data_IF_333548092784
#
_entry.id   IF_333548092784
#
_cell.length_a   1.000
_cell.length_b   1.000
_cell.length_c   1.000
_cell.angle_alpha   90.00
_cell.angle_beta   90.00
_cell.angle_gamma   90.00
#
_symmetry.space_group_name_H-M   'P 1'
#
loop_
_entity.id
_entity.type
_entity.pdbx_description
1 polymer ?
#
# COMPACT_ATOMS: atom_id res chain seq x y z
N UNK A 1 61.08 12.71 40.62
CA UNK A 1 60.83 12.57 38.95
C UNK A 1 60.29 11.10 38.74
N UNK A 2 59.31 11.68 38.29
CA UNK A 2 58.00 10.51 37.89
C UNK A 2 56.72 10.48 37.39
N UNK A 3 56.56 11.71 37.75
CA UNK A 3 54.91 12.55 37.13
C UNK A 3 55.35 12.94 35.49
N UNK A 4 56.09 12.27 34.54
CA UNK A 4 55.92 13.09 33.03
C UNK A 4 56.12 11.71 32.30
N UNK A 5 55.89 10.36 32.48
CA UNK A 5 55.23 9.50 31.61
C UNK A 5 53.89 9.21 31.03
N UNK A 6 52.85 9.53 32.18
CA UNK A 6 51.45 9.22 32.02
C UNK A 6 51.19 10.37 31.54
N UNK A 7 51.37 12.21 31.40
CA UNK A 7 50.58 12.85 30.75
C UNK A 7 51.39 12.55 28.88
N UNK A 8 52.12 12.21 28.64
CA UNK A 8 52.57 11.67 27.29
C UNK A 8 51.83 10.46 26.62
N UNK A 9 51.36 9.94 27.56
CA UNK A 9 50.45 8.41 27.00
C UNK A 9 48.98 9.06 26.58
N UNK A 10 48.53 10.29 28.00
CA UNK A 10 47.03 10.22 27.86
C UNK A 10 46.72 11.17 26.41
N UNK A 11 47.83 12.23 26.18
CA UNK A 11 47.60 12.98 24.76
C UNK A 11 47.44 12.06 23.65
N UNK A 12 48.64 11.18 23.50
CA UNK A 12 48.59 10.34 22.35
C UNK A 12 47.37 9.53 22.00
N UNK A 13 47.19 9.14 23.13
CA UNK A 13 45.29 8.08 22.77
C UNK A 13 44.63 8.99 22.78
N UNK A 14 44.72 10.45 22.83
CA UNK A 14 43.99 11.17 22.76
C UNK A 14 43.17 11.77 21.19
N UNK A 15 44.88 11.85 20.42
CA UNK A 15 44.75 12.52 19.36
C UNK A 15 44.42 11.07 18.19
N UNK A 16 44.66 9.87 18.69
CA UNK A 16 44.55 8.58 17.98
C UNK A 16 42.77 8.29 17.98
N UNK A 17 42.57 8.57 18.87
CA UNK A 17 41.23 8.33 18.86
C UNK A 17 40.52 9.84 18.34
N UNK A 18 40.88 10.61 17.89
CA UNK A 18 40.19 11.70 17.28
C UNK A 18 40.56 11.67 15.73
N UNK A 19 41.75 11.09 15.11
CA UNK A 19 41.56 10.74 13.67
C UNK A 19 40.90 9.74 13.73
N UNK A 20 41.01 8.40 14.13
CA UNK A 20 40.17 7.70 14.01
C UNK A 20 38.70 7.58 14.03
N UNK A 21 38.05 8.79 15.11
CA UNK A 21 37.02 9.02 14.41
C UNK A 21 36.29 9.63 13.30
N UNK A 22 37.22 10.94 12.90
CA UNK A 22 37.22 11.57 12.26
C UNK A 22 37.53 10.82 10.85
N UNK A 23 38.02 9.83 10.56
CA UNK A 23 38.06 8.68 9.56
C UNK A 23 36.87 8.27 9.01
N UNK A 24 36.49 7.64 10.31
CA UNK A 24 35.26 7.06 10.25
C UNK A 24 33.84 7.62 9.94
N UNK A 25 33.62 8.91 9.88
CA UNK A 25 32.64 10.10 9.68
C UNK A 25 32.82 10.10 7.96
N UNK A 26 34.21 10.44 7.62
CA UNK A 26 34.98 11.01 6.82
C UNK A 26 34.90 9.38 5.46
N UNK A 27 35.08 8.56 5.86
CA UNK A 27 34.67 7.28 5.18
C UNK A 27 33.17 6.46 4.99
N UNK A 28 31.80 7.11 6.33
CA UNK A 28 30.59 7.31 5.97
C UNK A 28 29.80 7.18 5.05
N UNK A 29 29.46 6.32 3.89
CA UNK A 29 28.88 7.00 2.81
C UNK A 29 27.30 7.44 3.03
N UNK A 30 27.65 9.10 3.10
CA UNK A 30 26.00 9.51 3.33
C UNK A 30 24.69 9.25 2.07
N UNK A 31 24.56 8.32 2.60
CA UNK A 31 23.04 7.80 1.90
C UNK A 31 22.45 8.47 1.70
N UNK A 32 22.12 9.59 0.87
CA UNK A 32 21.48 10.32 0.65
C UNK A 32 19.73 9.51 0.01
N UNK A 33 18.92 9.28 1.07
CA UNK A 33 18.15 9.09 0.33
C UNK A 33 16.85 10.22 -0.32
N UNK A 34 17.35 10.16 -1.58
CA UNK A 34 16.13 10.86 -2.51
C UNK A 34 14.86 10.81 -2.02
N UNK A 35 14.22 11.13 -1.43
CA UNK A 35 12.46 11.38 -1.97
C UNK A 35 11.86 11.88 -3.02
N UNK A 36 11.39 10.71 -3.62
CA UNK A 36 10.57 11.55 -5.00
C UNK A 36 9.66 12.67 -4.60
N UNK A 37 10.10 13.44 -5.26
CA UNK A 37 9.56 15.08 -4.81
C UNK A 37 8.21 14.91 -5.61
N UNK A 38 6.74 14.59 -4.80
CA UNK A 38 5.60 14.87 -5.28
C UNK A 38 5.36 16.18 -6.05
N UNK A 39 5.38 15.86 -7.79
CA UNK A 39 5.26 17.26 -8.33
C UNK A 39 4.19 16.83 -9.43
N UNK A 40 2.97 17.37 -8.79
CA UNK A 40 1.66 18.03 -9.51
C UNK A 40 1.04 17.61 -10.15
N UNK A 41 -0.24 16.43 -10.43
CA UNK A 41 -1.59 16.28 -11.10
C UNK A 41 -0.94 15.79 -12.68
N UNK A 42 -0.66 15.21 -12.56
CA UNK A 42 -1.33 14.22 -13.68
C UNK A 42 -1.93 12.90 -13.15
N UNK A 43 -3.04 12.82 -14.00
CA UNK A 43 -3.53 11.37 -12.88
C UNK A 43 -2.22 10.09 -12.65
N UNK A 44 -1.89 10.55 -11.86
CA UNK A 44 -0.92 8.94 -11.28
C UNK A 44 -1.21 7.49 -11.21
N UNK A 45 -2.52 7.28 -12.01
CA UNK A 45 -3.23 6.08 -11.84
C UNK A 45 -3.03 5.83 -13.05
N UNK A 46 -3.32 3.89 -13.15
CA UNK A 46 -3.30 3.51 -14.72
C UNK A 46 -4.80 3.60 -15.52
N UNK A 47 -3.68 4.30 -17.09
CA UNK A 47 -4.97 4.67 -17.83
C UNK A 47 -5.88 3.77 -18.39
N UNK A 48 -7.52 4.42 -18.45
CA UNK A 48 -8.64 3.15 -18.46
C UNK A 48 -9.36 2.46 -17.34
N UNK A 49 -8.39 2.39 -16.30
CA UNK A 49 -8.53 1.26 -15.38
C UNK A 49 -9.15 2.39 -13.87
N UNK A 50 -10.41 1.98 -13.67
CA UNK A 50 -11.15 2.59 -12.20
C UNK A 50 -11.21 1.78 -11.55
N UNK A 51 -11.69 1.93 -10.17
CA UNK A 51 -12.45 1.30 -9.05
C UNK A 51 -13.25 1.90 -8.77
N UNK A 52 -14.88 1.56 -8.52
CA UNK A 52 -15.73 1.87 -7.87
C UNK A 52 -15.93 1.25 -7.13
N UNK A 53 -16.85 1.76 -5.97
CA UNK A 53 -17.89 1.11 -4.47
C UNK A 53 -18.62 1.54 -4.66
N UNK A 54 -19.62 0.59 -4.14
CA UNK A 54 -21.15 0.92 -3.74
C UNK A 54 -22.02 -0.18 -3.05
N UNK A 55 -22.48 0.05 -1.66
CA UNK A 55 -22.92 -0.73 -0.81
C UNK A 55 -24.27 -1.79 -1.17
N UNK A 56 -24.33 -3.19 -0.66
CA UNK A 56 -25.05 -3.88 -1.47
C UNK A 56 -25.66 -5.04 0.00
N UNK A 57 -25.53 -4.21 0.66
CA UNK A 57 -26.22 -4.55 2.47
C UNK A 57 -25.86 -4.10 3.33
N UNK A 58 -26.71 -3.85 4.66
CA UNK A 58 -26.51 -3.10 5.52
C UNK A 58 -26.26 -4.21 6.81
N UNK A 59 -26.75 -5.48 7.16
CA UNK A 59 -26.28 -6.19 7.95
C UNK A 59 -25.90 -7.79 7.61
N UNK A 60 -24.76 -8.36 7.50
CA UNK A 60 -23.48 -7.49 7.77
C UNK A 60 -23.08 -6.58 7.04
N UNK A 61 -22.86 -5.76 7.34
CA UNK A 61 -22.85 -3.95 6.37
C UNK A 61 -21.62 -4.68 4.86
N UNK A 62 -21.97 -4.24 3.81
CA UNK A 62 -20.88 -4.98 2.33
C UNK A 62 -21.11 -3.98 1.52
N UNK A 63 -19.86 -3.60 1.15
CA UNK A 63 -19.61 -3.06 -0.12
C UNK A 63 -19.19 -4.34 -1.12
N UNK A 64 -19.20 -3.92 -2.73
CA UNK A 64 -19.19 -4.38 -3.98
C UNK A 64 -18.14 -3.33 -4.71
N UNK A 65 -17.33 -4.00 -4.63
CA UNK A 65 -16.04 -3.12 -5.02
C UNK A 65 -15.81 -3.65 -6.70
N UNK A 66 -15.63 -2.48 -7.74
CA UNK A 66 -15.95 -3.27 -8.91
C UNK A 66 -14.45 -2.56 -9.52
N UNK A 67 -13.87 -3.51 -10.29
CA UNK A 67 -12.44 -2.85 -11.15
C UNK A 67 -13.18 -3.12 -12.08
N UNK A 68 -12.99 -1.76 -13.14
CA UNK A 68 -13.57 -1.57 -14.44
C UNK A 68 -11.89 -0.92 -15.36
N UNK A 69 -11.94 -1.68 -16.63
CA UNK A 69 -11.52 -1.44 -17.65
C UNK A 69 -12.22 -0.77 -18.71
N UNK A 70 -11.88 0.21 -18.92
CA UNK A 70 -12.58 1.19 -19.75
C UNK A 70 -11.59 1.05 -21.07
N UNK A 71 -10.41 0.67 -20.99
CA UNK A 71 -9.80 0.71 -22.60
C UNK A 71 -10.70 -0.34 -23.70
N UNK A 72 -10.55 0.05 -24.62
CA UNK A 72 -10.89 -1.09 -25.60
C UNK A 72 -10.51 -2.00 -26.25
N UNK A 73 -8.98 -2.03 -26.24
CA UNK A 73 -8.13 -2.72 -26.67
C UNK A 73 -7.28 -3.82 -25.83
N UNK A 74 -6.74 -3.21 -24.60
CA UNK A 74 -5.87 -3.57 -23.77
C UNK A 74 -6.47 -3.97 -22.12
N UNK A 75 -6.24 -5.41 -22.38
CA UNK A 75 -6.42 -6.24 -21.14
C UNK A 75 -5.65 -6.03 -20.00
N UNK A 76 -6.00 -5.40 -18.87
CA UNK A 76 -5.43 -5.26 -17.54
C UNK A 76 -5.29 -6.42 -16.40
N UNK A 77 -3.97 -6.94 -15.72
CA UNK A 77 -3.83 -7.85 -15.13
C UNK A 77 -3.47 -6.60 -13.44
N UNK A 78 -4.17 -7.10 -12.75
CA UNK A 78 -3.73 -6.20 -11.29
C UNK A 78 -3.66 -7.72 -10.19
N UNK A 79 -2.71 -7.46 -9.49
CA UNK A 79 -2.03 -7.77 -8.43
C UNK A 79 -3.32 -7.49 -6.99
N UNK A 80 -3.83 -8.30 -6.50
CA UNK A 80 -4.87 -7.74 -5.68
C UNK A 80 -4.02 -6.88 -3.80
N UNK A 81 -2.72 -7.60 -3.92
CA UNK A 81 -2.57 -6.55 -3.11
C UNK A 81 -2.09 -5.60 -2.62
N UNK A 82 -2.76 -5.06 -1.10
CA UNK A 82 -2.78 -3.84 -1.03
C UNK A 82 -3.57 -2.94 -1.59
N UNK A 83 -4.74 -3.65 -2.34
CA UNK A 83 -6.00 -2.62 -3.21
C UNK A 83 -7.15 -3.47 -2.41
N UNK A 84 -8.67 -2.83 -2.53
CA UNK A 84 -9.78 -3.07 -2.30
C UNK A 84 -9.91 -4.65 -2.78
N UNK A 85 -9.57 -5.34 -3.58
CA UNK A 85 -9.88 -6.65 -3.76
C UNK A 85 -9.06 -7.27 -3.10
N UNK A 86 -8.16 -7.33 -1.97
CA UNK A 86 -7.27 -8.01 -1.07
C UNK A 86 -8.09 -8.76 -0.53
N UNK A 87 -8.06 -9.84 0.28
CA UNK A 87 -8.67 -10.58 1.20
C UNK A 87 -8.72 -9.97 2.02
N UNK A 88 -7.11 -9.28 2.63
CA UNK A 88 -7.01 -8.73 3.41
C UNK A 88 -6.76 -7.28 3.59
N UNK A 89 -7.74 -6.83 2.48
CA UNK A 89 -8.00 -5.50 2.60
C UNK A 89 -8.35 -4.47 3.89
N UNK A 90 -9.48 -5.10 4.70
CA UNK A 90 -9.76 -4.09 5.82
C UNK A 90 -8.83 -4.45 6.76
N UNK A 91 -7.99 -5.30 7.07
CA UNK A 91 -6.67 -5.37 8.20
C UNK A 91 -5.62 -4.46 7.39
N UNK A 92 -5.22 -4.11 6.15
CA UNK A 92 -4.34 -3.45 5.59
C UNK A 92 -4.27 -1.85 5.58
N UNK A 93 -5.45 -1.41 6.04
CA UNK A 93 -5.72 0.14 6.00
C UNK A 93 -5.92 0.36 4.17
N UNK A 94 -6.17 -0.24 3.86
CA UNK A 94 -6.72 0.38 2.53
C UNK A 94 -8.16 1.28 2.38
N UNK A 95 -8.91 0.68 3.28
CA UNK A 95 -9.80 1.58 3.50
C UNK A 95 -9.58 2.62 4.60
N UNK A 96 -10.14 4.07 4.29
CA UNK A 96 -10.44 5.19 5.20
C UNK A 96 -11.92 5.07 5.81
N UNK A 97 -12.06 5.08 7.08
CA UNK A 97 -13.36 5.08 7.68
C UNK A 97 -13.41 5.99 8.14
N UNK A 98 -14.65 6.58 8.36
CA UNK A 98 -14.99 8.17 9.35
C UNK A 98 -16.12 8.09 9.69
N UNK A 99 -16.41 7.98 11.05
CA UNK A 99 -17.67 8.14 11.54
C UNK A 99 -18.76 9.17 10.59
N UNK A 100 -19.66 9.45 10.35
CA UNK A 100 -20.30 10.38 9.77
C UNK A 100 -21.28 11.37 10.78
N UNK A 101 -21.23 11.56 11.78
CA UNK A 101 -22.11 11.69 12.98
C UNK A 101 -20.63 12.92 13.63
N UNK A 102 -19.54 12.30 14.41
CA UNK A 102 -18.73 12.92 15.05
C UNK A 102 -17.60 13.34 13.97
N UNK A 103 -17.23 12.43 13.27
CA UNK A 103 -16.16 12.99 11.81
C UNK A 103 -14.91 12.12 12.91
N UNK A 104 -15.11 11.45 13.54
CA UNK A 104 -13.48 10.55 13.91
C UNK A 104 -13.13 9.48 13.31
N UNK A 105 -12.07 9.35 13.05
CA UNK A 105 -11.74 8.14 12.06
C UNK A 105 -11.88 6.67 12.70
N UNK A 106 -12.84 5.87 12.51
CA UNK A 106 -12.55 4.41 13.11
C UNK A 106 -10.91 3.65 13.37
N UNK A 107 -10.74 3.49 14.83
CA UNK A 107 -9.63 2.65 14.97
C UNK A 107 -9.76 1.49 14.36
N UNK A 108 -9.09 1.06 13.04
CA UNK A 108 -8.73 0.10 12.28
C UNK A 108 -7.35 -0.82 12.96
N UNK A 109 -7.65 -2.53 13.50
CA UNK A 109 -6.15 -3.27 13.74
C UNK A 109 -5.76 -3.66 12.19
N UNK A 110 -4.84 -2.77 12.19
CA UNK A 110 -3.53 -3.15 10.91
C UNK A 110 -2.78 -3.85 11.24
N UNK A 111 -3.09 -4.98 10.50
CA UNK A 111 -1.70 -5.99 10.46
C UNK A 111 -0.82 -6.19 9.40
N UNK A 112 0.47 -6.32 9.85
CA UNK A 112 1.71 -6.65 8.90
C UNK A 112 0.98 -8.02 8.25
N UNK A 113 0.77 -8.06 6.96
CA UNK A 113 0.89 -9.73 6.44
C UNK A 113 1.93 -9.94 5.64
N UNK A 114 2.61 -11.21 6.09
CA UNK A 114 3.12 -12.17 5.37
C UNK A 114 2.81 -12.76 4.62
N UNK A 115 3.54 -12.24 3.14
CA UNK A 115 2.96 -12.58 1.81
C UNK A 115 3.63 -14.46 1.43
N UNK A 116 3.48 -15.28 0.66
CA UNK A 116 4.47 -16.00 0.13
C UNK A 116 4.78 -16.01 -1.24
N UNK A 117 6.17 -15.98 -1.70
CA UNK A 117 6.87 -15.34 -3.04
C UNK A 117 6.85 -16.58 -3.99
N UNK A 118 6.71 -16.47 -5.14
CA UNK A 118 5.96 -15.34 -5.89
C UNK A 118 4.25 -15.46 -5.47
N UNK A 119 3.62 -14.24 -6.01
CA UNK A 119 2.37 -14.33 -5.77
C UNK A 119 1.50 -15.64 -6.50
N UNK A 120 0.72 -16.05 -5.97
CA UNK A 120 -0.32 -17.27 -6.44
C UNK A 120 -1.10 -16.78 -7.92
N UNK A 121 -1.58 -17.23 -8.80
CA UNK A 121 -2.44 -17.08 -9.79
C UNK A 121 -3.44 -15.93 -9.27
N UNK A 122 -4.21 -17.25 -8.38
CA UNK A 122 -4.92 -16.61 -7.37
C UNK A 122 -5.47 -15.19 -6.89
N UNK A 123 -4.07 -15.20 -7.10
CA UNK A 123 -4.26 -13.13 -6.01
C UNK A 123 -4.28 -12.42 -6.96
N UNK A 124 -4.53 -12.29 -8.56
CA UNK A 124 -4.34 -11.70 -10.11
C UNK A 124 -5.57 -11.76 -10.05
N UNK A 125 -5.91 -10.71 -10.39
CA UNK A 125 -7.15 -10.49 -11.11
C UNK A 125 -7.19 -9.65 -12.69
N UNK A 126 -7.43 -10.42 -13.30
CA UNK A 126 -8.09 -9.82 -15.05
C UNK A 126 -8.98 -9.32 -15.73
N UNK A 127 -9.26 -8.12 -16.10
CA UNK A 127 -9.78 -7.42 -16.45
C UNK A 127 -9.82 -7.35 -17.79
N UNK A 128 -10.75 -7.77 -18.80
CA UNK A 128 -10.75 -8.02 -20.27
C UNK A 128 -11.46 -6.17 -20.55
N UNK A 129 -10.98 -5.86 -21.64
CA UNK A 129 -11.25 -4.74 -22.69
C UNK A 129 -12.52 -4.58 -22.53
N UNK A 130 -12.98 -3.27 -21.58
CA UNK A 130 -14.40 -2.62 -21.86
C UNK A 130 -15.41 -3.67 -20.70
N UNK A 131 -14.79 -4.53 -19.98
CA UNK A 131 -15.22 -5.61 -18.82
C UNK A 131 -15.35 -4.95 -17.46
N UNK A 132 -15.95 -5.35 -16.51
CA UNK A 132 -15.37 -5.10 -15.18
C UNK A 132 -15.04 -6.39 -14.03
N UNK A 133 -14.93 -6.59 -12.98
CA UNK A 133 -14.83 -7.32 -12.32
C UNK A 133 -14.91 -6.68 -11.26
N UNK A 134 -15.90 -7.81 -10.12
CA UNK A 134 -16.49 -7.42 -8.56
C UNK A 134 -16.00 -8.37 -7.50
N UNK A 135 -15.80 -7.62 -6.28
CA UNK A 135 -15.44 -8.51 -5.30
C UNK A 135 -16.29 -7.43 -3.92
N UNK A 136 -17.24 -8.57 -2.88
CA UNK A 136 -17.94 -8.21 -1.93
C UNK A 136 -16.76 -8.45 -1.04
N UNK A 137 -16.85 -6.99 0.15
CA UNK A 137 -15.57 -6.62 1.01
C UNK A 137 -17.03 -6.78 2.46
N UNK A 138 -17.45 -7.79 3.11
CA UNK A 138 -17.97 -7.63 4.16
C UNK A 138 -17.14 -6.91 5.02
N UNK A 139 -17.97 -5.86 5.92
CA UNK A 139 -17.75 -4.68 6.76
C UNK A 139 -18.15 -5.73 8.42
N UNK A 140 -17.94 -6.84 8.57
CA UNK A 140 -18.13 -7.75 10.02
C UNK A 140 -16.58 -7.82 10.35
N UNK A 141 -16.34 -6.89 11.07
CA UNK A 141 -14.72 -7.21 11.90
C UNK A 141 -14.75 -6.56 13.59
N UNK A 142 -14.17 -7.22 14.57
CA UNK A 142 -14.19 -6.97 15.59
C UNK A 142 -13.57 -5.51 16.36
N UNK A 143 -13.15 -4.71 14.90
CA UNK A 143 -12.46 -3.34 15.71
C UNK A 143 -13.83 -2.29 14.91
N UNK A 144 -14.84 -2.48 14.42
CA UNK A 144 -15.92 -1.97 14.27
C UNK A 144 -16.66 -1.91 15.50
N UNK A 145 -17.30 -0.15 15.59
CA UNK A 145 -18.12 -0.21 17.08
C UNK A 145 -19.87 -0.69 16.47
N UNK A 146 -19.64 -1.10 18.23
CA UNK A 146 -20.94 -1.93 18.22
C UNK A 146 -22.24 -1.21 17.76
N UNK A 147 -21.94 0.18 18.01
CA UNK A 147 -23.39 1.24 18.13
C UNK A 147 -24.13 1.41 16.57
N UNK A 148 -25.28 0.75 16.51
CA UNK A 148 -26.27 0.51 15.62
C UNK A 148 -27.61 0.95 15.72
N UNK A 149 -28.11 1.90 15.15
CA UNK A 149 -27.56 2.01 13.66
C UNK A 149 -26.64 3.30 13.52
N UNK A 150 -25.64 2.73 12.57
CA UNK A 150 -24.56 3.82 11.99
C UNK A 150 -24.51 4.63 11.24
N UNK A 151 -23.51 5.26 10.62
CA UNK A 151 -23.08 5.75 9.11
C UNK A 151 -22.19 5.90 9.64
N UNK A 152 -20.89 5.67 8.36
CA UNK A 152 -19.39 5.98 8.21
C UNK A 152 -19.58 6.02 6.52
N UNK A 153 -18.67 7.15 6.54
CA UNK A 153 -17.95 7.52 5.31
C UNK A 153 -16.32 6.60 5.03
N UNK A 154 -16.70 5.73 3.75
CA UNK A 154 -15.57 4.62 3.46
C UNK A 154 -15.34 5.09 2.28
N UNK A 155 -14.05 5.38 2.17
CA UNK A 155 -13.33 5.41 0.56
C UNK A 155 -11.96 4.49 0.84
N UNK A 156 -11.47 3.72 -0.36
CA UNK A 156 -10.19 3.24 -0.32
C UNK A 156 -9.17 4.02 -1.52
N UNK A 157 -8.36 3.64 -1.09
CA UNK A 157 -7.30 4.30 -1.68
C UNK A 157 -5.73 3.93 -1.38
N UNK A 158 -4.83 4.05 -2.65
CA UNK A 158 -3.45 2.91 -2.15
C UNK A 158 -2.66 3.25 -3.33
N UNK A 159 -1.56 2.03 -3.51
CA UNK A 159 -1.07 2.26 -5.03
C UNK A 159 -1.13 0.34 -5.07
N UNK A 160 -1.21 0.10 -6.53
CA UNK A 160 -0.57 -1.09 -7.25
C UNK A 160 0.66 -1.34 -7.04
N UNK A 161 0.91 -2.91 -6.34
CA UNK A 161 2.22 -3.07 -6.25
C UNK A 161 2.30 -3.71 -7.29
N UNK A 162 1.16 -4.25 -8.33
CA UNK A 162 1.77 -4.89 -9.60
C UNK A 162 0.34 -4.99 -10.34
N UNK A 163 1.08 -4.45 -11.61
CA UNK A 163 -0.10 -3.92 -13.11
C UNK A 163 0.30 -4.52 -14.57
N UNK A 164 -0.29 -5.44 -15.98
CA UNK A 164 0.66 -6.14 -16.48
C UNK A 164 -0.57 -5.10 -17.79
N UNK A 165 -0.49 -4.83 -18.87
CA UNK A 165 -1.15 -4.91 -19.85
C UNK A 165 -1.84 -6.07 -20.72
N UNK A 166 -1.82 -7.17 -19.91
CA UNK A 166 -1.90 -8.36 -20.57
C UNK A 166 -3.25 -9.80 -19.58
N UNK A 167 -3.18 -10.33 -20.21
CA UNK A 167 -3.91 -11.51 -19.39
C UNK A 167 -3.52 -12.26 -18.26
N UNK A 168 -3.97 -12.30 -17.36
CA UNK A 168 -3.18 -13.08 -16.57
C UNK A 168 -2.20 -14.21 -16.70
N UNK A 169 -3.13 -15.01 -17.82
CA UNK A 169 -2.00 -16.20 -17.76
C UNK A 169 -0.66 -16.11 -18.77
N UNK A 170 -0.26 -14.81 -19.27
CA UNK A 170 0.36 -14.20 -19.89
C UNK A 170 1.45 -13.61 -18.87
N UNK A 171 1.38 -13.49 -17.65
CA UNK A 171 1.98 -12.90 -16.58
C UNK A 171 2.91 -14.39 -16.02
N UNK A 172 4.25 -14.24 -16.45
CA UNK A 172 5.32 -15.48 -16.19
C UNK A 172 5.54 -14.99 -14.73
N UNK A 173 6.18 -16.47 -14.33
CA UNK A 173 6.58 -16.40 -12.99
C UNK A 173 7.83 -15.81 -12.78
N UNK A 174 8.84 -15.14 -13.29
CA UNK A 174 9.67 -14.34 -13.50
C UNK A 174 9.21 -12.49 -12.83
N UNK A 175 7.90 -12.06 -13.92
CA UNK A 175 7.21 -11.10 -13.77
C UNK A 175 6.20 -10.98 -12.22
N UNK A 176 6.11 -12.46 -11.87
CA UNK A 176 5.50 -12.33 -10.47
C UNK A 176 6.57 -12.60 -9.25
N UNK A 177 7.42 -12.99 -9.89
CA UNK A 177 8.81 -12.29 -8.69
C UNK A 177 9.33 -11.13 -8.74
N UNK A 178 9.18 -10.29 -9.65
CA UNK A 178 9.75 -9.27 -9.96
C UNK A 178 8.25 -8.32 -10.25
N UNK A 179 7.46 -8.39 -9.53
CA UNK A 179 5.85 -7.72 -9.37
C UNK A 179 6.06 -6.05 -9.65
N UNK A 180 7.22 -5.74 -8.73
CA UNK A 180 7.35 -4.14 -8.23
C UNK A 180 7.90 -3.82 -9.55
N UNK A 181 8.21 -4.52 -10.51
CA UNK A 181 8.98 -4.13 -12.12
C UNK A 181 8.07 -4.24 -12.92
N UNK A 182 6.57 -4.20 -12.95
CA UNK A 182 6.10 -4.65 -13.63
C UNK A 182 5.67 -3.27 -14.39
N UNK A 183 5.02 -2.71 -15.47
CA UNK A 183 4.77 -1.54 -15.96
C UNK A 183 3.50 -0.53 -15.47
N UNK A 184 3.36 -0.73 -14.39
CA UNK A 184 2.08 0.16 -13.87
C UNK A 184 2.31 0.18 -12.04
N UNK A 185 3.36 -0.77 -11.62
CA UNK A 185 3.38 -0.71 -10.51
C UNK A 185 3.66 0.88 -9.86
N UNK A 186 3.53 0.99 -8.80
CA UNK A 186 3.68 2.05 -7.89
C UNK A 186 2.36 3.30 -8.54
N UNK A 187 1.78 3.14 -9.04
CA UNK A 187 0.84 3.58 -9.92
C UNK A 187 -0.44 3.79 -8.43
N UNK A 188 -1.23 4.53 -8.37
CA UNK A 188 -2.19 5.11 -7.41
C UNK A 188 -3.83 4.80 -7.79
N UNK A 189 -4.34 4.39 -6.96
CA UNK A 189 -5.67 4.38 -6.89
C UNK A 189 -6.47 4.91 -5.83
N UNK A 190 -7.87 5.37 -6.42
CA UNK A 190 -8.54 6.30 -5.02
C UNK A 190 -10.24 5.42 -5.62
N UNK A 191 -10.99 5.33 -4.89
CA UNK A 191 -12.56 5.18 -5.00
C UNK A 191 -13.12 6.36 -4.73
N UNK A 192 -14.44 6.22 -5.09
CA UNK A 192 -15.33 7.50 -4.21
C UNK A 192 -15.69 6.99 -2.94
N UNK A 193 -15.63 8.36 -2.07
CA UNK A 193 -16.30 8.26 -0.58
C UNK A 193 -17.69 7.82 -1.02
N UNK A 194 -18.65 6.82 -0.24
CA UNK A 194 -19.27 6.99 -0.03
C UNK A 194 -19.79 6.56 1.30
N UNK A 195 -21.24 6.48 1.58
CA UNK A 195 -22.11 6.48 3.18
C UNK A 195 -22.10 4.89 3.40
N UNK A 196 -21.69 4.39 3.83
CA UNK A 196 -21.90 3.21 4.89
C UNK A 196 -23.34 3.01 6.23
N UNK A 197 -24.43 2.57 5.29
CA UNK A 197 -25.28 2.29 6.63
C UNK A 197 -25.24 1.35 6.96
N UNK A 198 -25.13 1.14 8.28
CA UNK A 198 -25.39 0.03 9.50
C UNK A 198 -26.54 -0.26 10.01
N UNK A 199 -26.98 -1.54 10.03
CA UNK A 199 -28.59 -1.49 10.86
C UNK A 199 -28.12 -2.57 11.73
#
# INVERSE_FOLDING_TARGET
>A
MANFWHNRTAVITGVAITLLGAFYIYQSPSTTFTMPSTSSSSSNGVPGLELKVSQISRNPPSLLITLKNNNPDTPYTVLKWGTPLDSTALNTRVFTITDKDSGDEVQQLVLQINRKMPPAQEELVTVAPGTEEAVEVVFDKPWMPERRPAKYKVKAEGEFKGVWGKYGSDVTEDELNSYIESPFSGRTFATDEIVLEVD
#
